data_IF_443491005845
#
_entry.id   IF_443491005845
#
_cell.length_a   1.000
_cell.length_b   1.000
_cell.length_c   1.000
_cell.angle_alpha   90.00
_cell.angle_beta   90.00
_cell.angle_gamma   90.00
#
_symmetry.space_group_name_H-M   'P 1'
#
loop_
_entity.id
_entity.type
_entity.pdbx_description
1 polymer ?
#
# COMPACT_ATOMS: atom_id res chain seq x y z
N UNK A 1 40.47 55.74 24.23
CA UNK A 1 39.40 54.94 24.35
C UNK A 1 38.41 54.89 23.06
N UNK A 2 38.84 55.50 22.05
CA UNK A 2 38.54 55.65 20.22
C UNK A 2 38.35 54.35 19.66
N UNK A 3 40.10 53.63 19.88
CA UNK A 3 40.11 52.60 19.45
C UNK A 3 39.38 51.49 19.69
N UNK A 4 39.30 50.85 21.27
CA UNK A 4 38.69 50.18 21.89
C UNK A 4 37.26 49.98 21.42
N UNK A 5 36.61 51.13 21.22
CA UNK A 5 35.03 51.00 20.73
C UNK A 5 34.92 50.75 19.18
N UNK A 6 35.80 50.95 18.39
CA UNK A 6 35.93 50.59 16.97
C UNK A 6 36.11 49.09 16.67
N UNK A 7 37.50 49.11 17.38
CA UNK A 7 37.56 47.41 17.80
C UNK A 7 35.75 46.23 18.23
N UNK A 8 35.05 47.13 19.36
CA UNK A 8 33.79 46.31 19.62
C UNK A 8 32.51 46.38 18.39
N UNK A 9 32.62 47.41 17.66
CA UNK A 9 31.87 47.42 16.54
C UNK A 9 32.29 46.75 15.26
N UNK A 10 33.48 46.18 15.01
CA UNK A 10 34.00 45.47 13.87
C UNK A 10 33.46 43.82 14.97
N UNK A 11 33.76 43.52 16.18
CA UNK A 11 32.97 42.69 16.45
C UNK A 11 31.62 42.15 16.45
N UNK A 12 30.77 43.32 16.54
CA UNK A 12 29.54 43.01 16.60
C UNK A 12 28.48 42.87 15.24
N UNK A 13 29.45 44.04 14.35
CA UNK A 13 29.25 43.84 12.52
C UNK A 13 29.67 42.44 11.98
N UNK A 14 30.79 42.31 12.43
CA UNK A 14 30.97 40.48 12.19
C UNK A 14 30.13 39.28 12.49
N UNK A 15 29.91 39.41 13.88
CA UNK A 15 28.81 38.35 14.18
C UNK A 15 27.46 38.35 13.58
N UNK A 16 26.89 39.55 13.62
CA UNK A 16 25.86 40.17 12.56
C UNK A 16 25.73 39.27 11.25
N UNK A 17 26.56 40.00 10.79
CA UNK A 17 26.95 38.75 9.24
C UNK A 17 26.58 37.10 9.02
N UNK A 18 27.03 36.36 10.37
CA UNK A 18 27.21 35.28 10.29
C UNK A 18 25.52 34.44 10.58
N UNK A 19 25.37 34.94 11.25
CA UNK A 19 23.73 34.80 11.35
C UNK A 19 22.80 35.13 10.70
N UNK A 20 22.87 35.60 9.52
CA UNK A 20 22.41 36.34 8.18
C UNK A 20 22.63 35.38 7.49
N UNK A 21 23.74 34.84 6.70
CA UNK A 21 23.86 34.01 5.66
C UNK A 21 23.32 32.36 6.12
N UNK A 22 23.04 31.94 7.60
CA UNK A 22 22.20 31.26 8.03
C UNK A 22 20.81 31.26 7.30
N UNK A 23 20.10 32.45 7.53
CA UNK A 23 18.73 32.81 7.22
C UNK A 23 18.75 32.71 6.02
N UNK A 24 19.60 33.14 5.00
CA UNK A 24 19.24 33.50 3.57
C UNK A 24 19.55 32.61 2.70
N UNK A 25 20.38 31.58 2.64
CA UNK A 25 20.65 30.63 1.54
C UNK A 25 20.83 29.31 2.02
N UNK A 26 20.63 28.74 2.91
CA UNK A 26 20.68 27.26 3.08
C UNK A 26 21.77 26.77 3.19
N UNK A 27 22.33 26.78 2.66
CA UNK A 27 24.06 26.50 2.71
C UNK A 27 24.98 25.84 3.86
N UNK A 28 24.89 24.73 4.34
CA UNK A 28 25.85 24.63 5.49
C UNK A 28 27.08 24.05 5.17
N UNK A 29 28.20 24.47 5.52
CA UNK A 29 29.71 23.91 5.01
C UNK A 29 29.98 22.78 5.38
N UNK A 30 29.20 21.66 6.24
CA UNK A 30 28.98 20.62 6.35
C UNK A 30 28.93 19.38 5.43
N UNK A 31 29.58 18.38 5.26
CA UNK A 31 29.22 17.53 4.53
C UNK A 31 28.55 16.45 4.87
N UNK A 32 27.52 16.30 4.63
CA UNK A 32 26.34 15.37 5.48
C UNK A 32 24.81 15.97 5.87
N UNK A 33 24.41 17.05 5.24
CA UNK A 33 23.25 17.52 6.06
C UNK A 33 22.32 18.60 4.90
N UNK A 34 22.73 18.43 3.69
CA UNK A 34 21.99 19.23 2.45
C UNK A 34 21.82 18.32 1.30
N UNK A 35 20.66 17.31 1.47
CA UNK A 35 19.32 17.20 0.35
C UNK A 35 18.28 17.52 0.75
N UNK A 36 17.72 18.02 0.12
CA UNK A 36 16.15 18.45 0.53
C UNK A 36 15.15 16.96 0.38
N UNK A 37 15.59 16.27 1.57
CA UNK A 37 14.66 14.97 1.41
C UNK A 37 13.13 15.51 1.83
N UNK A 38 12.33 15.61 1.04
CA UNK A 38 10.55 15.51 0.82
C UNK A 38 10.57 14.07 1.56
N UNK A 39 11.70 13.42 2.37
CA UNK A 39 11.41 12.51 3.41
C UNK A 39 10.71 13.10 5.11
N UNK A 40 10.10 12.91 5.47
CA UNK A 40 9.59 12.56 6.68
C UNK A 40 10.54 12.00 7.67
N UNK A 41 11.16 12.61 8.62
CA UNK A 41 12.03 12.13 9.24
C UNK A 41 11.63 11.09 10.06
N UNK A 42 12.40 9.44 9.47
CA UNK A 42 12.04 8.04 9.80
C UNK A 42 11.64 8.17 11.48
N UNK A 43 10.89 8.45 11.78
CA UNK A 43 10.33 7.55 13.65
C UNK A 43 11.93 6.38 14.01
N UNK A 44 12.31 7.39 14.96
CA UNK A 44 13.34 6.44 15.39
C UNK A 44 12.84 4.82 15.88
N UNK A 45 13.52 4.12 15.23
CA UNK A 45 12.84 2.74 15.45
C UNK A 45 13.51 1.93 16.61
N UNK A 46 13.97 2.64 17.80
CA UNK A 46 14.45 1.85 18.87
C UNK A 46 13.80 1.30 19.55
N UNK A 47 12.34 1.36 19.53
CA UNK A 47 11.86 0.37 20.67
C UNK A 47 10.13 -0.29 20.12
N UNK A 48 10.37 -1.30 19.45
CA UNK A 48 9.27 -1.52 18.56
C UNK A 48 8.86 -2.80 19.05
N UNK A 49 7.52 -3.15 20.08
CA UNK A 49 7.37 -3.95 20.82
C UNK A 49 7.35 -5.66 20.06
N UNK A 50 7.15 -6.88 21.01
CA UNK A 50 7.39 -7.82 20.34
C UNK A 50 5.96 -8.25 19.02
N UNK A 51 6.44 -9.00 18.08
CA UNK A 51 5.25 -8.99 17.10
C UNK A 51 5.48 -7.96 16.28
N UNK A 52 6.13 -6.27 16.11
CA UNK A 52 6.11 -5.22 15.34
C UNK A 52 7.69 -5.54 14.95
N UNK A 53 7.25 -4.35 13.66
CA UNK A 53 8.77 -4.06 12.43
C UNK A 53 8.61 -2.94 12.25
N UNK A 54 9.65 -2.43 12.01
CA UNK A 54 9.76 -1.13 11.61
C UNK A 54 9.83 -0.97 10.36
N UNK A 55 8.95 0.27 10.37
CA UNK A 55 8.62 0.40 8.98
C UNK A 55 8.15 2.28 8.33
N UNK A 56 8.32 2.36 7.02
CA UNK A 56 8.07 3.73 6.95
C UNK A 56 7.97 4.87 7.42
N UNK A 57 6.57 4.55 8.37
CA UNK A 57 5.75 5.74 9.11
C UNK A 57 5.51 5.33 10.69
N UNK A 58 6.98 4.21 10.76
CA UNK A 58 6.94 3.86 12.78
C UNK A 58 6.73 2.28 12.84
N UNK A 59 6.29 1.52 14.20
CA UNK A 59 6.44 0.15 13.95
C UNK A 59 4.96 -0.31 13.50
N UNK A 60 5.23 -1.06 12.66
CA UNK A 60 3.54 -2.02 12.52
C UNK A 60 3.87 -3.45 12.96
N UNK A 61 2.80 -3.77 12.84
CA UNK A 61 2.67 -5.23 13.24
C UNK A 61 2.92 -6.43 12.74
N UNK A 62 3.41 -7.10 12.63
CA UNK A 62 3.62 -8.24 11.43
C UNK A 62 2.49 -9.45 12.10
N UNK A 63 1.78 -9.68 10.56
CA UNK A 63 1.19 -10.68 10.40
C UNK A 63 1.98 -12.04 10.16
N UNK A 64 1.53 -13.41 10.54
CA UNK A 64 2.21 -14.51 9.94
C UNK A 64 0.87 -14.62 8.43
N UNK A 65 1.86 -14.09 7.24
CA UNK A 65 1.25 -14.44 6.02
C UNK A 65 0.70 -15.96 6.11
N UNK A 66 0.73 -16.88 6.98
CA UNK A 66 0.37 -18.03 6.69
C UNK A 66 -1.26 -18.38 6.35
N UNK A 67 -1.51 -17.44 7.05
CA UNK A 67 -3.25 -17.95 6.77
C UNK A 67 -4.48 -17.68 5.50
N UNK A 68 -3.31 -16.32 4.84
CA UNK A 68 -4.25 -16.02 3.66
C UNK A 68 -4.02 -16.67 1.93
N UNK A 69 -2.96 -17.66 2.41
CA UNK A 69 -2.98 -18.48 1.09
C UNK A 69 -3.32 -20.05 1.24
N UNK A 70 -4.03 -20.51 2.54
CA UNK A 70 -4.72 -21.29 2.95
C UNK A 70 -6.50 -21.38 2.51
N UNK A 71 -6.22 -21.18 0.89
CA UNK A 71 -7.39 -21.71 0.56
C UNK A 71 -8.10 -23.07 0.36
N UNK A 72 -8.54 -23.54 1.56
CA UNK A 72 -9.07 -25.34 1.61
C UNK A 72 -9.74 -25.05 0.13
N UNK A 73 -9.76 -26.24 -0.26
CA UNK A 73 -10.03 -26.41 -2.22
C UNK A 73 -11.32 -27.41 -1.49
N UNK A 74 -12.45 -26.26 -1.49
CA UNK A 74 -13.87 -26.60 -0.98
C UNK A 74 -14.49 -26.95 -2.90
N UNK A 75 -13.86 -28.17 -3.07
CA UNK A 75 -15.01 -28.40 -4.03
C UNK A 75 -15.74 -27.37 -5.15
N UNK A 76 -15.01 -27.54 -6.20
CA UNK A 76 -15.29 -27.23 -7.71
C UNK A 76 -16.63 -27.84 -7.87
N UNK A 77 -18.11 -27.64 -7.30
CA UNK A 77 -19.41 -28.35 -7.55
C UNK A 77 -19.97 -27.89 -8.68
N UNK A 78 -20.10 -28.44 -10.02
CA UNK A 78 -21.16 -28.34 -10.75
C UNK A 78 -21.19 -30.03 -11.57
N UNK A 79 -22.73 -30.50 -10.13
CA UNK A 79 -23.39 -31.43 -10.81
C UNK A 79 -22.82 -32.73 -10.32
N UNK A 80 -23.70 -33.13 -9.06
CA UNK A 80 -22.77 -34.61 -8.79
C UNK A 80 -24.34 -35.10 -9.93
N UNK A 81 -23.37 -36.36 -10.38
CA UNK A 81 -24.12 -37.14 -9.83
C UNK A 81 -22.71 -38.57 -9.53
N UNK A 82 -23.17 -39.60 -8.03
CA UNK A 82 -22.74 -41.15 -8.42
C UNK A 82 -21.08 -41.41 -8.06
N UNK A 83 -21.04 -40.96 -6.81
CA UNK A 83 -20.49 -42.39 -6.02
C UNK A 83 -19.64 -43.72 -6.04
N UNK A 84 -19.37 -43.58 -7.35
CA UNK A 84 -18.02 -44.02 -7.70
C UNK A 84 -16.49 -43.31 -8.05
N UNK A 85 -16.22 -42.20 -7.59
CA UNK A 85 -15.30 -41.26 -7.82
C UNK A 85 -14.50 -41.19 -6.62
N UNK A 86 -14.99 -41.11 -5.47
CA UNK A 86 -14.98 -41.42 -4.16
C UNK A 86 -13.35 -41.84 -3.70
N UNK A 87 -13.61 -43.31 -4.13
CA UNK A 87 -12.58 -44.67 -3.56
C UNK A 87 -11.72 -44.76 -4.80
N UNK A 88 -11.35 -43.53 -6.02
CA UNK A 88 -10.70 -43.77 -6.68
C UNK A 88 -9.41 -42.11 -6.07
N UNK A 89 -10.21 -41.61 -5.27
CA UNK A 89 -9.51 -40.08 -4.68
C UNK A 89 -8.73 -40.91 -3.88
N UNK A 90 -9.07 -41.96 -2.82
CA UNK A 90 -8.58 -42.35 -1.43
C UNK A 90 -7.24 -43.19 -2.15
N UNK A 91 -7.65 -43.94 -3.22
CA UNK A 91 -6.68 -44.70 -4.27
C UNK A 91 -5.39 -43.86 -4.36
N UNK A 92 -5.73 -42.88 -4.96
CA UNK A 92 -4.75 -41.46 -5.61
C UNK A 92 -3.99 -41.15 -4.54
N UNK A 93 -4.20 -40.72 -3.50
CA UNK A 93 -3.87 -40.01 -1.89
C UNK A 93 -2.79 -41.30 -1.52
N UNK A 94 -3.22 -42.50 -1.21
CA UNK A 94 -2.41 -43.33 -0.82
C UNK A 94 -1.39 -43.74 -1.73
N UNK A 95 -1.25 -43.71 -3.21
CA UNK A 95 -0.12 -43.99 -4.23
C UNK A 95 0.83 -42.74 -4.12
N UNK A 96 0.48 -41.78 -3.79
CA UNK A 96 0.95 -40.40 -4.17
C UNK A 96 2.03 -40.59 -2.09
N UNK A 97 1.41 -41.47 -1.11
CA UNK A 97 1.81 -40.89 0.08
C UNK A 97 2.83 -42.08 -0.12
N UNK A 98 2.57 -43.54 -0.43
CA UNK A 98 3.34 -44.59 -0.64
C UNK A 98 4.25 -44.33 -1.80
N UNK A 99 4.58 -43.62 -2.49
CA UNK A 99 5.60 -42.84 -3.38
C UNK A 99 6.29 -41.98 -2.50
N UNK A 100 5.92 -40.55 -2.04
CA UNK A 100 6.84 -40.30 -1.15
C UNK A 100 7.30 -41.07 0.00
N UNK A 101 6.94 -42.20 0.67
CA UNK A 101 7.09 -42.49 1.27
C UNK A 101 8.66 -43.97 0.86
N UNK A 102 8.61 -44.21 -0.13
CA UNK A 102 9.71 -44.62 -1.28
C UNK A 102 10.61 -43.50 -1.25
N UNK A 103 10.27 -42.58 -1.70
CA UNK A 103 11.50 -41.50 -1.84
C UNK A 103 12.70 -41.34 -0.44
N UNK A 104 11.77 -41.45 0.74
CA UNK A 104 12.32 -41.48 2.13
C UNK A 104 12.82 -42.48 2.62
N UNK A 105 12.87 -43.20 1.86
CA UNK A 105 13.25 -45.00 1.75
C UNK A 105 14.63 -45.00 1.10
N UNK A 106 14.93 -44.12 0.23
CA UNK A 106 16.40 -44.12 -0.59
C UNK A 106 16.15 -45.48 -1.28
N UNK A 107 15.22 -46.16 -2.61
CA UNK A 107 14.89 -46.90 -3.02
C UNK A 107 14.94 -46.11 -4.38
N UNK A 108 15.88 -46.40 -5.36
CA UNK A 108 15.58 -46.13 -7.06
C UNK A 108 14.66 -46.56 -7.70
N UNK A 109 13.58 -45.71 -8.04
CA UNK A 109 12.32 -46.30 -9.16
C UNK A 109 12.75 -45.17 -10.50
N UNK A 110 13.04 -45.54 -11.08
CA UNK A 110 12.96 -45.15 -12.51
C UNK A 110 11.36 -44.96 -13.04
N UNK A 111 11.56 -44.00 -14.45
CA UNK A 111 10.92 -43.16 -14.90
C UNK A 111 9.80 -43.90 -15.89
N UNK A 112 8.26 -44.14 -15.21
CA UNK A 112 7.27 -43.43 -16.74
C UNK A 112 5.94 -43.59 -16.43
N UNK A 113 5.26 -42.29 -16.83
CA UNK A 113 3.82 -42.33 -17.57
C UNK A 113 4.19 -41.13 -17.59
N UNK A 114 4.17 -40.52 -19.25
CA UNK A 114 3.95 -39.07 -19.48
C UNK A 114 2.03 -39.21 -19.78
N UNK A 115 1.36 -37.84 -18.82
CA UNK A 115 0.23 -37.71 -19.71
C UNK A 115 0.46 -36.08 -20.03
N UNK A 116 0.21 -35.64 -20.95
CA UNK A 116 0.85 -34.34 -21.56
C UNK A 116 -0.56 -33.67 -21.46
N UNK A 117 -1.46 -32.52 -20.90
CA UNK A 117 -1.98 -32.12 -21.31
C UNK A 117 -1.88 -30.25 -20.70
N UNK A 118 -0.81 -30.11 -21.46
CA UNK A 118 -0.25 -28.99 -21.69
C UNK A 118 -1.30 -27.67 -22.23
N UNK A 119 -2.24 -27.32 -21.16
CA UNK A 119 -2.35 -25.81 -21.28
C UNK A 119 -1.77 -24.64 -21.11
N UNK A 120 -0.25 -25.15 -21.17
CA UNK A 120 0.94 -24.10 -20.82
C UNK A 120 -0.01 -22.88 -21.70
N UNK A 121 -0.50 -22.05 -20.99
CA UNK A 121 -0.75 -20.16 -20.98
C UNK A 121 0.11 -19.99 -20.03
N UNK A 122 1.40 -20.30 -20.07
CA UNK A 122 2.42 -18.99 -19.82
C UNK A 122 2.06 -18.02 -19.98
N UNK A 123 0.62 -16.82 -19.51
CA UNK A 123 0.55 -15.97 -19.39
C UNK A 123 2.12 -15.06 -19.12
N UNK A 124 2.45 -14.28 -19.92
CA UNK A 124 3.66 -13.48 -19.80
C UNK A 124 2.84 -12.70 -18.47
N UNK A 125 3.65 -12.93 -17.40
CA UNK A 125 2.86 -11.81 -16.54
C UNK A 125 3.52 -10.54 -16.71
N UNK A 126 2.70 -9.67 -17.05
CA UNK A 126 3.47 -8.22 -17.38
C UNK A 126 4.63 -7.86 -16.68
N UNK A 127 5.30 -7.05 -17.54
CA UNK A 127 6.08 -6.51 -16.12
C UNK A 127 5.29 -5.67 -15.04
N UNK A 128 4.38 -4.86 -15.70
CA UNK A 128 3.26 -4.03 -15.19
C UNK A 128 2.83 -5.32 -13.84
N UNK A 129 2.35 -6.21 -13.69
CA UNK A 129 1.79 -7.17 -12.99
C UNK A 129 2.96 -7.76 -11.91
N UNK A 130 4.01 -7.72 -12.21
CA UNK A 130 4.77 -8.39 -11.11
C UNK A 130 5.17 -6.81 -10.60
N UNK A 131 5.26 -5.84 -11.24
CA UNK A 131 5.95 -4.23 -9.87
C UNK A 131 4.74 -4.36 -9.23
N UNK A 132 3.22 -4.27 -9.40
CA UNK A 132 2.20 -4.88 -8.84
C UNK A 132 2.29 -4.98 -7.34
N UNK A 133 2.45 -6.70 -7.97
CA UNK A 133 2.49 -7.54 -6.78
C UNK A 133 4.03 -7.43 -5.32
N UNK A 134 4.88 -6.38 -6.27
CA UNK A 134 6.00 -5.74 -5.13
C UNK A 134 5.62 -4.85 -4.21
N UNK A 135 4.83 -4.07 -4.66
CA UNK A 135 3.92 -3.12 -4.01
C UNK A 135 2.75 -3.20 -3.34
N UNK A 136 1.90 -4.13 -3.44
CA UNK A 136 0.86 -4.39 -2.57
C UNK A 136 0.65 -5.71 -3.57
N UNK A 137 0.62 -7.07 -2.88
CA UNK A 137 0.08 -8.62 -3.27
C UNK A 137 -1.74 -8.99 -3.17
N UNK A 138 -1.91 -8.01 -2.21
CA UNK A 138 -3.45 -7.69 -2.58
C UNK A 138 -4.24 -6.71 -3.49
N UNK A 139 -3.68 -5.90 -4.12
CA UNK A 139 -4.30 -5.00 -5.04
C UNK A 139 -3.52 -6.03 -6.33
N UNK A 140 -2.91 -6.56 -6.50
CA UNK A 140 -2.29 -7.19 -7.60
C UNK A 140 -4.00 -8.50 -7.59
N UNK A 141 -3.86 -9.13 -6.98
CA UNK A 141 -4.97 -10.02 -6.56
C UNK A 141 -6.29 -9.28 -7.15
N UNK A 142 -6.86 -8.29 -6.39
CA UNK A 142 -8.06 -7.27 -6.59
C UNK A 142 -8.13 -7.05 -8.37
N UNK A 143 -6.89 -6.76 -8.99
CA UNK A 143 -6.48 -6.12 -9.98
C UNK A 143 -7.06 -7.27 -11.21
N UNK A 144 -6.74 -8.86 -10.87
CA UNK A 144 -6.84 -9.88 -11.93
C UNK A 144 -8.48 -10.37 -11.29
N UNK A 145 -9.35 -9.83 -13.21
CA UNK A 145 -10.59 -10.61 -12.46
C UNK A 145 -11.05 -12.60 -12.27
N UNK A 146 -9.55 -12.78 -12.63
CA UNK A 146 -9.24 -14.66 -12.77
C UNK A 146 -9.43 -15.31 -11.13
N UNK A 147 -8.80 -14.46 -10.16
CA UNK A 147 -8.32 -14.54 -9.18
C UNK A 147 -9.52 -14.68 -7.90
N UNK A 148 -10.62 -13.56 -8.67
CA UNK A 148 -12.07 -13.59 -7.54
C UNK A 148 -12.99 -14.82 -7.71
N UNK A 149 -12.66 -15.66 -6.77
CA UNK A 149 -13.55 -16.55 -6.69
C UNK A 149 -14.52 -16.29 -5.58
N UNK A 150 -14.77 -14.97 -4.75
CA UNK A 150 -15.75 -15.12 -4.14
C UNK A 150 -16.15 -13.23 -3.96
N UNK A 151 -17.16 -12.97 -3.33
CA UNK A 151 -17.32 -10.93 -3.36
C UNK A 151 -16.40 -10.91 -2.14
N UNK A 152 -15.55 -10.26 -1.96
CA UNK A 152 -14.79 -9.14 -1.02
C UNK A 152 -15.02 -8.19 -0.90
N UNK A 153 -14.96 -8.14 0.39
CA UNK A 153 -15.56 -7.00 1.32
C UNK A 153 -14.38 -5.65 0.86
N UNK A 154 -14.95 -4.36 0.81
CA UNK A 154 -14.09 -3.39 0.30
C UNK A 154 -13.44 -2.85 1.49
N UNK A 155 -13.97 -3.07 2.78
CA UNK A 155 -13.08 -2.54 3.59
C UNK A 155 -12.36 -3.23 4.03
N UNK A 156 -12.51 -5.19 3.70
CA UNK A 156 -11.65 -5.83 3.84
C UNK A 156 -10.43 -5.77 3.02
N UNK A 157 -10.38 -5.71 1.75
CA UNK A 157 -9.92 -5.54 0.74
C UNK A 157 -8.58 -4.32 0.88
N UNK A 158 -9.35 -3.07 1.43
CA UNK A 158 -8.79 -2.17 2.09
C UNK A 158 -7.57 -1.92 3.05
N UNK A 159 -8.20 -2.50 3.70
CA UNK A 159 -7.37 -2.54 5.32
C UNK A 159 -6.35 -3.52 4.73
N UNK A 160 -6.47 -5.07 3.91
CA UNK A 160 -5.13 -6.01 3.73
C UNK A 160 -4.34 -5.39 2.78
N UNK A 161 -4.81 -3.81 2.11
CA UNK A 161 -3.71 -3.65 1.28
C UNK A 161 -3.10 -2.61 2.54
N UNK A 162 -3.30 -1.84 3.41
CA UNK A 162 -2.56 -1.48 4.21
C UNK A 162 -1.55 -1.81 4.84
N UNK A 163 -1.73 -3.32 5.28
CA UNK A 163 -0.97 -4.41 6.02
C UNK A 163 0.06 -4.80 5.42
N UNK A 164 -0.60 -5.05 3.77
CA UNK A 164 0.83 -4.78 3.04
C UNK A 164 1.83 -3.97 2.62
N UNK A 165 1.34 -2.88 2.65
CA UNK A 165 1.86 -1.46 2.93
C UNK A 165 2.65 -0.88 4.06
N UNK A 166 2.37 -1.89 4.66
CA UNK A 166 3.29 -1.84 6.42
C UNK A 166 3.38 -0.51 7.00
N UNK A 167 1.74 -0.38 7.33
CA UNK A 167 1.25 0.84 8.00
C UNK A 167 0.99 0.81 9.20
N UNK A 168 1.09 1.78 10.17
CA UNK A 168 0.98 1.43 11.87
C UNK A 168 -0.60 1.47 12.16
N UNK A 169 -0.62 1.02 13.33
CA UNK A 169 -1.97 0.77 13.93
C UNK A 169 -3.37 1.48 13.81
N UNK A 170 -2.34 2.61 14.12
CA UNK A 170 -3.26 4.08 14.05
C UNK A 170 -3.99 4.54 12.61
N UNK A 171 -3.23 4.10 11.51
CA UNK A 171 -3.58 4.36 10.38
C UNK A 171 -4.53 3.41 9.54
N UNK A 172 -4.54 2.01 10.22
CA UNK A 172 -5.42 0.55 10.08
C UNK A 172 -6.53 0.73 10.29
N UNK A 173 -6.42 1.38 11.72
CA UNK A 173 -7.85 2.11 11.88
C UNK A 173 -8.65 2.49 10.86
N UNK A 174 -8.18 3.79 10.02
CA UNK A 174 -8.49 4.59 9.19
C UNK A 174 -8.78 3.70 7.65
N UNK A 175 -8.22 2.59 7.67
CA UNK A 175 -8.35 1.71 6.45
C UNK A 175 -9.73 1.12 6.46
N UNK A 176 -10.56 1.58 6.62
CA UNK A 176 -12.26 1.35 6.05
C UNK A 176 -13.15 2.72 5.54
N UNK A 177 -13.77 2.52 4.66
CA UNK A 177 -14.44 3.74 3.99
C UNK A 177 -14.85 4.38 4.84
N UNK A 178 -15.80 3.86 5.77
CA UNK A 178 -16.48 4.91 7.15
C UNK A 178 -15.82 5.68 7.77
N UNK A 179 -15.00 4.98 7.96
CA UNK A 179 -13.77 6.00 8.63
C UNK A 179 -12.38 6.64 8.25
N UNK A 180 -12.60 6.36 6.98
CA UNK A 180 -11.64 7.24 6.13
C UNK A 180 -12.61 8.37 5.23
N UNK A 181 -12.47 9.25 5.90
CA UNK A 181 -13.78 10.46 6.02
C UNK A 181 -13.05 12.43 5.84
N UNK A 182 -13.50 13.36 5.46
CA UNK A 182 -13.08 14.07 5.35
C UNK A 182 -12.25 14.99 6.95
N UNK A 183 -13.49 14.58 7.77
CA UNK A 183 -12.81 14.98 9.11
C UNK A 183 -11.35 14.35 9.25
N UNK A 184 -11.20 13.02 9.59
CA UNK A 184 -9.82 11.85 9.78
C UNK A 184 -8.97 12.90 8.88
N UNK A 185 -9.00 12.81 7.60
CA UNK A 185 -7.93 13.67 6.61
C UNK A 185 -7.42 15.01 7.16
N UNK A 186 -8.40 15.92 8.11
CA UNK A 186 -7.94 17.22 8.48
C UNK A 186 -7.59 16.85 9.77
N UNK A 187 -8.16 16.51 10.43
CA UNK A 187 -7.26 15.81 11.89
C UNK A 187 -5.77 15.13 11.72
N UNK A 188 -5.74 13.95 10.70
CA UNK A 188 -4.45 14.14 10.19
C UNK A 188 -3.48 14.98 9.59
N UNK A 189 -4.27 15.88 8.88
CA UNK A 189 -3.72 16.91 8.06
C UNK A 189 -2.71 18.07 9.54
N UNK A 190 -3.68 18.25 10.28
CA UNK A 190 -3.19 19.33 11.50
C UNK A 190 -2.21 18.44 12.52
N UNK A 191 -1.98 16.87 12.35
CA UNK A 191 -1.16 16.25 13.14
C UNK A 191 -1.43 15.99 14.51
N UNK A 192 -3.58 16.35 14.44
CA UNK A 192 -4.30 15.94 15.97
C UNK A 192 -4.36 14.57 15.59
N UNK A 193 -4.12 13.42 14.25
CA UNK A 193 -4.49 11.86 14.56
C UNK A 193 -3.01 11.47 14.93
N UNK A 194 -2.99 10.42 15.59
CA UNK A 194 -2.20 9.65 15.30
C UNK A 194 -1.22 8.66 14.30
N UNK A 195 -1.94 8.72 13.45
CA UNK A 195 -1.48 8.22 11.70
C UNK A 195 -1.02 9.61 11.21
N UNK A 196 0.23 9.40 10.41
CA UNK A 196 0.58 10.82 10.29
C UNK A 196 0.09 11.39 8.69
N UNK A 197 -0.02 12.27 8.64
CA UNK A 197 -0.38 12.87 6.93
C UNK A 197 0.77 12.08 5.99
N UNK A 198 2.23 12.06 6.38
CA UNK A 198 2.97 11.37 5.53
C UNK A 198 2.10 9.92 4.72
N UNK A 199 1.50 9.21 5.58
CA UNK A 199 0.76 7.79 5.24
C UNK A 199 -0.15 8.40 4.19
N UNK A 200 -0.91 9.21 3.97
CA UNK A 200 -2.50 9.34 3.19
C UNK A 200 -2.09 9.13 2.03
N UNK A 201 -0.94 9.15 1.78
CA UNK A 201 -0.64 8.87 0.38
C UNK A 201 -0.67 7.06 -0.12
N UNK A 202 -1.08 6.54 1.15
CA UNK A 202 -0.87 4.84 0.63
C UNK A 202 -2.07 4.52 1.21
N UNK A 203 -2.84 5.31 2.07
CA UNK A 203 -4.16 5.45 2.39
C UNK A 203 -5.22 5.43 1.00
N UNK A 204 -4.51 6.59 -0.04
CA UNK A 204 -5.22 6.99 -1.19
C UNK A 204 -5.21 5.79 -2.01
N UNK A 205 -3.81 5.57 -2.38
CA UNK A 205 -3.41 4.63 -2.79
C UNK A 205 -4.35 2.78 -2.81
N UNK A 206 -4.50 2.64 -1.49
CA UNK A 206 -4.98 1.34 -0.60
C UNK A 206 -6.56 1.42 -1.41
N UNK A 207 -6.68 2.70 -1.21
CA UNK A 207 -8.54 2.86 -1.27
C UNK A 207 -8.84 2.65 -2.79
N UNK A 208 -7.66 3.61 -3.51
CA UNK A 208 -8.42 3.34 -5.03
C UNK A 208 -7.65 2.60 -5.59
N UNK A 209 -6.76 1.49 -5.26
CA UNK A 209 -6.62 -0.17 -5.42
C UNK A 209 -5.07 -0.03 -7.07
N UNK A 210 -3.85 1.60 -6.69
CA UNK A 210 -3.61 1.55 -7.66
C UNK A 210 -3.96 1.84 -8.59
N UNK A 211 -5.52 1.90 -9.34
CA UNK A 211 -6.21 2.60 -10.29
C UNK A 211 -6.09 4.18 -10.55
N UNK A 212 -6.50 4.66 -11.84
CA UNK A 212 -6.98 5.97 -12.09
C UNK A 212 -8.12 6.18 -12.19
N UNK A 213 -9.20 7.24 -11.73
CA UNK A 213 -10.13 7.08 -11.64
C UNK A 213 -10.54 8.85 -11.80
N UNK A 214 -9.54 9.40 -12.06
CA UNK A 214 -10.39 10.70 -13.01
C UNK A 214 -11.40 11.05 -13.50
N UNK A 215 -11.56 9.80 -14.45
CA UNK A 215 -12.50 10.17 -15.36
C UNK A 215 -14.30 10.51 -15.01
N UNK A 216 -14.13 9.18 -13.59
CA UNK A 216 -15.05 9.11 -12.28
C UNK A 216 -15.45 10.34 -11.35
N UNK A 217 -14.12 11.29 -10.79
CA UNK A 217 -13.78 12.17 -9.94
C UNK A 217 -14.58 13.22 -11.13
N UNK A 218 -14.19 13.75 -12.02
CA UNK A 218 -14.73 14.76 -12.99
C UNK A 218 -16.20 14.70 -13.08
N UNK A 219 -16.52 13.71 -12.94
CA UNK A 219 -18.09 13.61 -13.14
C UNK A 219 -19.04 13.48 -11.88
N UNK A 220 -18.06 13.26 -10.73
CA UNK A 220 -18.53 13.26 -9.66
C UNK A 220 -18.67 14.86 -9.01
N UNK A 221 -17.97 16.02 -9.79
CA UNK A 221 -17.73 17.30 -9.57
C UNK A 221 -16.61 17.32 -8.40
N UNK A 222 -15.46 16.78 -8.42
CA UNK A 222 -13.94 16.93 -7.44
C UNK A 222 -13.93 17.89 -8.18
N UNK A 223 -13.68 18.59 -9.12
CA UNK A 223 -13.45 19.97 -9.94
C UNK A 223 -14.17 21.02 -9.72
N UNK A 224 -15.02 20.86 -9.01
CA UNK A 224 -15.84 21.57 -8.64
C UNK A 224 -15.66 22.59 -7.49
N UNK A 225 -14.26 22.50 -6.48
CA UNK A 225 -13.68 22.96 -5.90
C UNK A 225 -12.92 24.49 -5.91
N UNK A 226 -12.97 25.30 -5.21
CA UNK A 226 -11.65 26.35 -5.19
C UNK A 226 -10.03 25.88 -6.42
N UNK A 227 -9.72 24.66 -6.03
CA UNK A 227 -8.51 24.23 -6.49
C UNK A 227 -9.09 23.27 -8.17
N UNK A 228 -10.07 23.62 -8.64
CA UNK A 228 -10.37 23.09 -9.75
C UNK A 228 -9.76 21.74 -10.07
N UNK A 229 -9.21 21.58 -11.05
CA UNK A 229 -8.75 20.66 -11.78
C UNK A 229 -7.76 19.78 -10.76
N UNK A 230 -6.83 20.85 -10.39
CA UNK A 230 -5.71 20.17 -9.41
C UNK A 230 -6.17 18.69 -8.42
N UNK A 231 -7.15 19.41 -8.01
CA UNK A 231 -7.79 18.07 -7.17
C UNK A 231 -7.70 16.75 -7.90
N UNK A 232 -8.03 16.53 -9.08
CA UNK A 232 -8.05 15.25 -9.95
C UNK A 232 -6.82 14.68 -9.47
N UNK A 233 -5.73 15.09 -9.17
CA UNK A 233 -4.25 14.73 -8.89
C UNK A 233 -4.47 12.94 -7.37
N UNK A 234 -5.73 13.13 -6.69
CA UNK A 234 -5.87 12.42 -5.80
C UNK A 234 -6.45 11.35 -6.26
N UNK A 235 -7.24 11.30 -7.62
CA UNK A 235 -7.50 10.54 -8.13
C UNK A 235 -7.01 9.42 -9.00
N UNK A 236 -5.64 9.83 -9.10
CA UNK A 236 -4.95 8.81 -10.14
C UNK A 236 -3.95 8.36 -8.89
N UNK A 237 -4.11 7.29 -8.65
CA UNK A 237 -3.62 6.71 -7.82
C UNK A 237 -2.50 5.51 -8.29
N UNK A 238 -2.14 5.90 -9.45
CA UNK A 238 -1.07 4.42 -10.45
C UNK A 238 -0.13 4.84 -9.11
N UNK A 239 0.82 3.59 -9.52
CA UNK A 239 2.69 3.48 -9.02
C UNK A 239 3.21 4.60 -9.81
N UNK A 240 4.03 5.26 -9.17
CA UNK A 240 5.14 6.20 -8.85
C UNK A 240 4.62 7.76 -9.56
N UNK A 241 3.14 7.91 -8.99
CA UNK A 241 2.53 9.28 -8.75
C UNK A 241 2.40 9.32 -7.40
N UNK A 242 3.06 10.07 -6.76
CA UNK A 242 3.22 10.46 -5.36
C UNK A 242 2.38 11.98 -5.21
N UNK A 243 1.19 11.85 -4.47
CA UNK A 243 0.02 12.82 -4.56
C UNK A 243 1.06 13.95 -3.68
N UNK A 244 1.32 15.45 -3.65
CA UNK A 244 2.10 16.11 -2.90
C UNK A 244 0.80 16.56 -1.87
N UNK A 245 1.44 16.61 -0.31
CA UNK A 245 0.40 16.89 0.90
C UNK A 245 0.86 18.73 1.44
N UNK A 246 0.43 19.44 0.33
CA UNK A 246 0.54 20.80 0.71
C UNK A 246 -0.54 21.28 0.99
N UNK A 247 -0.53 23.14 1.56
CA UNK A 247 -1.67 23.22 2.04
C UNK A 247 -2.23 24.13 0.95
N UNK A 248 -2.13 24.29 -0.44
CA UNK A 248 -2.98 24.47 -1.82
C UNK A 248 -3.87 23.32 -2.19
N UNK A 249 -4.17 22.03 -1.48
CA UNK A 249 -5.06 20.89 -2.03
C UNK A 249 -5.94 20.75 -0.67
N UNK A 250 -5.57 21.43 0.18
CA UNK A 250 -6.93 21.29 1.47
C UNK A 250 -8.54 21.66 0.88
N UNK A 251 -8.32 22.53 0.00
CA UNK A 251 -9.93 22.97 -0.80
C UNK A 251 -10.30 21.59 -1.37
N UNK A 252 -9.61 20.25 -1.79
CA UNK A 252 -9.63 19.20 -1.93
C UNK A 252 -10.43 18.50 -1.47
N UNK A 253 -10.17 18.32 -0.82
CA UNK A 253 -10.79 17.16 0.86
C UNK A 253 -12.33 18.21 1.09
N UNK A 254 -13.20 19.40 0.60
CA UNK A 254 -14.23 19.48 0.62
C UNK A 254 -14.93 18.59 -0.05
N UNK A 255 -14.22 18.15 -1.38
CA UNK A 255 -15.14 16.73 -2.36
C UNK A 255 -14.76 15.36 -2.02
N UNK A 256 -13.71 15.27 -0.02
CA UNK A 256 -13.31 14.10 -0.23
C UNK A 256 -14.37 12.96 -0.40
N UNK A 257 -15.79 12.84 -0.35
CA UNK A 257 -16.59 12.09 -0.08
C UNK A 257 -16.70 11.23 -1.75
N UNK A 258 -16.89 12.31 -2.33
CA UNK A 258 -17.09 12.38 -3.52
C UNK A 258 -16.11 11.49 -4.51
N UNK A 259 -14.44 11.69 -4.53
CA UNK A 259 -13.58 11.22 -4.94
C UNK A 259 -13.76 9.49 -4.38
N UNK A 260 -13.88 9.32 -3.02
CA UNK A 260 -14.07 8.15 -2.24
C UNK A 260 -15.13 7.06 -2.71
N UNK A 261 -16.21 7.89 -2.91
CA UNK A 261 -17.49 7.06 -3.77
C UNK A 261 -17.20 6.44 -5.32
N UNK A 262 -15.92 7.15 -5.99
CA UNK A 262 -15.37 6.39 -7.27
C UNK A 262 -14.75 5.17 -6.73
N UNK A 263 -13.82 5.10 -5.67
CA UNK A 263 -13.16 3.72 -5.05
C UNK A 263 -13.80 2.95 -4.79
N UNK A 264 -15.03 3.35 -3.62
CA UNK A 264 -15.90 1.93 -3.45
C UNK A 264 -16.79 1.37 -4.50
N UNK A 265 -17.32 2.39 -5.20
CA UNK A 265 -18.18 1.92 -6.68
C UNK A 265 -17.01 1.31 -7.35
N UNK A 266 -15.89 1.40 -7.70
CA UNK A 266 -15.09 0.06 -8.42
C UNK A 266 -14.88 -1.17 -7.93
N UNK A 267 -14.32 -1.12 -6.20
CA UNK A 267 -14.51 -2.12 -5.49
C UNK A 267 -15.56 -3.09 -6.04
N UNK A 268 -17.09 -2.43 -5.75
CA UNK A 268 -17.73 -3.38 -5.15
C UNK A 268 -18.76 -3.82 -7.04
N UNK A 269 -17.90 -3.28 -8.12
CA UNK A 269 -18.43 -4.21 -8.85
C UNK A 269 -17.70 -5.56 -9.29
N UNK A 270 -17.09 -5.72 -8.62
CA UNK A 270 -16.92 -7.19 -8.43
C UNK A 270 -17.55 -7.92 -7.40
N UNK A 271 -18.69 -7.30 -6.75
CA UNK A 271 -19.48 -7.89 -5.67
C UNK A 271 -20.69 -8.57 -6.70
N UNK A 272 -21.63 -7.90 -7.94
CA UNK A 272 -22.78 -8.51 -8.20
C UNK A 272 -22.36 -8.84 -9.19
N UNK A 273 -21.05 -9.55 -9.70
CA UNK A 273 -20.98 -10.98 -10.91
C UNK A 273 -21.80 -11.84 -10.46
#
# INVERSE_FOLDING_TARGET
MIYKSILFILTLFGKFQISITCAANGICPTPGLCYPSYGYTQPSCGGCQRAYSCGTYGCYRTKARAATNFEPDVFRSRQKPMLRVAENGMLRDRAILKNRLKGIKGEDVSSETFISNGDENLAEMSDMDNDMMKISPTIARLNNPRSLSSPIDPNTAFLNCCIDRKLPDACLEKCNFGRYNKNTLTEMYFKRDLCPIAALSELQFCAARGKNHKACCARNGVTTTLAGDKCLIFCDQRPGKITPLDMSYISCFDRFENMKSCFWHDLIRFYTK
#
